data_IF_130587077332
#
_entry.id   IF_130587077332
#
_cell.length_a   1.000
_cell.length_b   1.000
_cell.length_c   1.000
_cell.angle_alpha   90.00
_cell.angle_beta   90.00
_cell.angle_gamma   90.00
#
_symmetry.space_group_name_H-M   'P 1'
#
loop_
_entity.id
_entity.type
_entity.pdbx_description
1 polymer ?
#
# COMPACT_ATOMS: atom_id res chain seq x y z
N UNK A 1 -6.19 18.60 5.85
CA UNK A 1 -7.60 18.43 5.82
C UNK A 1 -7.59 17.31 6.70
N UNK A 2 -8.60 17.38 8.40
CA UNK A 2 -8.23 16.98 9.22
C UNK A 2 -9.08 15.66 8.95
N UNK A 3 -9.31 14.45 9.65
CA UNK A 3 -9.55 13.15 9.91
C UNK A 3 -11.38 12.77 9.89
N UNK A 4 -12.24 14.10 10.89
CA UNK A 4 -13.18 14.52 10.79
C UNK A 4 -14.12 14.67 9.39
N UNK A 5 -13.27 15.96 8.30
CA UNK A 5 -13.75 15.93 7.16
C UNK A 5 -13.89 14.64 5.68
N UNK A 6 -12.45 13.86 5.90
CA UNK A 6 -12.63 13.35 4.94
C UNK A 6 -13.58 11.89 4.83
N UNK A 7 -13.27 11.42 6.65
CA UNK A 7 -14.23 10.04 6.50
C UNK A 7 -15.96 10.34 6.35
N UNK A 8 -15.94 10.98 6.71
CA UNK A 8 -17.77 11.16 6.17
C UNK A 8 -17.83 11.24 4.37
N UNK A 9 -17.34 12.19 4.10
CA UNK A 9 -16.83 12.15 2.53
C UNK A 9 -17.02 11.06 2.22
N UNK A 10 -15.65 10.15 2.10
CA UNK A 10 -15.39 8.91 1.72
C UNK A 10 -16.48 8.01 2.00
N UNK A 11 -17.25 7.91 3.31
CA UNK A 11 -18.08 6.95 3.22
C UNK A 11 -19.62 7.63 2.32
N UNK A 12 -19.63 8.74 1.90
CA UNK A 12 -20.91 9.31 1.10
C UNK A 12 -20.32 8.57 -0.49
N UNK A 13 -18.92 8.70 -0.69
CA UNK A 13 -18.79 8.86 -2.00
C UNK A 13 -18.56 7.22 -1.93
N UNK A 14 -18.38 6.02 -1.22
CA UNK A 14 -18.09 4.55 -1.01
C UNK A 14 -18.42 3.88 -0.16
N UNK A 15 -19.62 3.91 -0.11
CA UNK A 15 -20.31 3.00 0.99
C UNK A 15 -20.32 1.69 0.95
N UNK A 16 -20.14 1.21 0.11
CA UNK A 16 -19.59 0.02 0.30
C UNK A 16 -18.38 -0.66 -0.22
N UNK A 17 -17.37 0.00 0.23
CA UNK A 17 -16.10 0.38 -0.08
C UNK A 17 -15.57 -1.08 0.22
N UNK A 18 -15.28 -2.14 -0.51
CA UNK A 18 -14.76 -3.35 -0.50
C UNK A 18 -13.10 -3.35 0.16
N UNK A 19 -12.16 -2.39 0.10
CA UNK A 19 -10.75 -2.30 0.94
C UNK A 19 -10.82 -2.48 2.62
N UNK A 20 -12.21 -1.65 3.22
CA UNK A 20 -11.95 -1.89 4.32
C UNK A 20 -12.52 -2.90 4.85
N UNK A 21 -12.61 -4.10 4.47
CA UNK A 21 -12.92 -5.46 4.49
C UNK A 21 -11.74 -6.06 4.57
N UNK A 22 -10.46 -5.83 3.79
CA UNK A 22 -9.19 -6.43 4.34
C UNK A 22 -8.83 -5.86 6.06
N UNK A 23 -7.88 -7.27 6.25
CA UNK A 23 -7.36 -7.28 7.57
C UNK A 23 -5.88 -5.89 7.31
N UNK A 24 -6.21 -5.14 8.49
CA UNK A 24 -5.44 -4.12 8.55
C UNK A 24 -5.70 -3.06 7.66
N UNK A 25 -6.76 -2.77 6.83
CA UNK A 25 -7.14 -1.77 5.98
C UNK A 25 -8.42 -1.16 6.83
N UNK A 26 -8.46 0.05 7.13
CA UNK A 26 -9.41 1.24 7.90
C UNK A 26 -9.99 2.23 6.86
N UNK A 27 -10.86 3.14 6.83
CA UNK A 27 -11.30 3.92 6.34
C UNK A 27 -10.20 4.87 5.61
N UNK A 28 -9.18 5.61 6.89
CA UNK A 28 -8.30 6.30 6.31
C UNK A 28 -7.32 5.75 5.44
N UNK A 29 -6.53 4.26 5.63
CA UNK A 29 -6.22 3.53 4.30
C UNK A 29 -7.08 3.51 3.15
N UNK A 30 -7.97 3.26 3.48
CA UNK A 30 -9.11 3.21 2.19
C UNK A 30 -9.03 3.83 1.24
N UNK A 31 -9.59 5.43 1.74
CA UNK A 31 -9.28 6.63 1.39
C UNK A 31 -7.95 7.46 0.99
N UNK A 32 -6.90 6.50 1.42
CA UNK A 32 -5.61 6.87 0.74
C UNK A 32 -4.88 5.83 -0.30
N UNK A 33 -5.70 5.19 -0.58
CA UNK A 33 -5.51 3.86 -1.75
C UNK A 33 -6.20 4.17 -2.97
N UNK A 34 -7.62 4.99 -2.33
CA UNK A 34 -8.50 5.47 -3.70
C UNK A 34 -8.09 6.61 -4.49
N UNK A 35 -7.31 7.20 -3.42
CA UNK A 35 -6.63 8.57 -3.75
C UNK A 35 -5.48 8.63 -4.90
N UNK A 36 -5.10 7.41 -4.63
CA UNK A 36 -3.60 7.47 -5.20
C UNK A 36 -3.40 6.33 -6.64
N UNK A 37 -4.45 5.39 -6.01
CA UNK A 37 -4.34 4.47 -7.32
C UNK A 37 -5.06 4.71 -7.87
N UNK A 38 -6.64 5.07 -7.42
CA UNK A 38 -7.91 5.34 -8.46
C UNK A 38 -8.32 4.58 -9.87
N UNK A 39 -7.48 3.81 -10.35
CA UNK A 39 -7.80 2.83 -10.83
C UNK A 39 -6.37 1.65 -10.88
N UNK A 40 -7.23 0.42 -10.56
CA UNK A 40 -6.40 -0.60 -10.23
C UNK A 40 -6.04 -1.38 -11.41
N UNK A 41 -6.30 -1.19 -12.42
CA UNK A 41 -6.39 -2.11 -13.92
C UNK A 41 -5.00 -1.50 -14.65
N UNK A 42 -4.85 -0.22 -14.32
CA UNK A 42 -3.34 0.11 -14.44
C UNK A 42 -1.72 -0.54 -13.90
N UNK A 43 -2.47 -1.17 -13.26
CA UNK A 43 -1.49 -2.46 -12.64
C UNK A 43 -1.95 -3.69 -13.32
N UNK A 44 -1.14 -4.04 -14.56
CA UNK A 44 -2.25 -5.57 -14.76
C UNK A 44 -1.18 -7.18 -14.13
N UNK A 45 -0.57 -6.42 -13.42
CA UNK A 45 0.39 -7.47 -12.30
C UNK A 45 1.07 -7.07 -10.97
N UNK A 46 0.57 -7.45 -9.87
CA UNK A 46 0.95 -7.72 -8.72
C UNK A 46 2.48 -7.67 -8.53
N UNK A 47 3.61 -7.71 -9.40
CA UNK A 47 4.81 -7.40 -9.32
C UNK A 47 4.81 -5.66 -9.54
N UNK A 48 3.82 -5.28 -10.62
CA UNK A 48 4.04 -3.45 -11.38
C UNK A 48 3.42 -3.06 -10.14
N UNK A 49 2.46 -3.32 -9.42
CA UNK A 49 2.03 -2.99 -8.38
C UNK A 49 3.15 -2.24 -7.66
N UNK A 50 3.63 -3.29 -6.81
CA UNK A 50 4.28 -3.69 -5.68
C UNK A 50 6.02 -3.02 -6.02
N UNK A 51 6.26 -2.73 -7.37
CA UNK A 51 6.78 -2.04 -8.23
C UNK A 51 6.86 -0.33 -8.08
N UNK A 52 5.42 0.18 -8.70
CA UNK A 52 5.01 1.44 -8.19
C UNK A 52 4.93 1.98 -6.87
N UNK A 53 4.49 0.85 -6.00
CA UNK A 53 4.46 0.97 -4.10
C UNK A 53 5.77 1.61 -3.67
N UNK A 54 7.07 1.03 -4.67
CA UNK A 54 8.26 0.88 -4.11
C UNK A 54 8.40 -0.23 -2.89
N UNK A 55 7.79 -1.07 -2.69
CA UNK A 55 7.78 -2.10 -1.69
C UNK A 55 8.28 -3.56 -1.87
N UNK A 56 9.19 -3.35 -3.50
CA UNK A 56 10.12 -4.60 -4.00
C UNK A 56 11.83 -4.09 -3.00
N UNK A 57 12.30 -4.99 -2.41
CA UNK A 57 13.77 -4.87 -2.33
C UNK A 57 14.66 -4.69 -3.36
N UNK A 58 15.04 -3.88 -3.82
CA UNK A 58 15.55 -3.37 -5.14
C UNK A 58 17.19 -4.53 -5.18
N UNK A 59 16.43 -5.05 -6.71
CA UNK A 59 17.53 -5.81 -6.78
C UNK A 59 18.59 -5.52 -7.51
N UNK A 60 19.96 -5.56 -7.48
CA UNK A 60 21.09 -4.85 -8.22
C UNK A 60 21.79 -6.55 -8.30
N UNK A 61 21.31 -7.11 -9.15
CA UNK A 61 22.19 -8.25 -9.88
C UNK A 61 23.43 -7.72 -11.23
N UNK A 62 24.51 -6.92 -10.38
CA UNK A 62 25.41 -6.98 -11.67
C UNK A 62 26.58 -7.76 -10.93
N UNK A 63 26.90 -9.34 -11.81
CA UNK A 63 28.38 -9.59 -11.45
C UNK A 63 28.22 -10.46 -9.76
N UNK A 64 28.56 -11.61 -9.54
CA UNK A 64 28.94 -12.25 -8.37
C UNK A 64 29.13 -11.17 -6.76
N UNK A 65 28.74 -10.95 -6.47
CA UNK A 65 28.40 -10.17 -5.31
C UNK A 65 26.98 -9.86 -4.74
N UNK A 66 26.41 -10.44 -3.60
CA UNK A 66 25.61 -10.04 -2.54
C UNK A 66 25.84 -9.03 -1.85
N UNK A 67 25.09 -7.82 -2.29
CA UNK A 67 25.44 -6.70 -1.50
C UNK A 67 23.80 -6.50 -0.22
N UNK A 68 24.59 -7.33 0.58
CA UNK A 68 23.92 -6.72 1.88
C UNK A 68 23.88 -5.40 2.39
N UNK A 69 22.29 -4.66 2.45
CA UNK A 69 21.81 -3.81 2.61
C UNK A 69 21.29 -2.78 1.26
N UNK A 70 20.56 -3.56 0.08
CA UNK A 70 19.70 -2.79 -0.60
C UNK A 70 18.65 -1.45 0.23
N UNK A 71 18.45 -0.47 -0.63
CA UNK A 71 17.48 0.36 0.01
C UNK A 71 16.66 0.31 -1.19
N UNK A 72 15.19 0.77 0.14
CA UNK A 72 13.91 0.97 -0.73
C UNK A 72 14.05 1.79 -1.69
N UNK A 73 13.41 1.57 -2.98
CA UNK A 73 13.07 2.38 -3.75
C UNK A 73 12.79 3.63 -3.70
N UNK A 74 12.89 4.66 -4.54
CA UNK A 74 12.37 5.85 -4.06
C UNK A 74 10.83 5.79 -4.60
N UNK A 75 10.55 5.14 -5.86
CA UNK A 75 9.83 5.38 -6.95
C UNK A 75 8.33 4.94 -5.75
N UNK A 76 6.94 5.59 -5.90
CA UNK A 76 5.74 5.47 -5.32
C UNK A 76 5.51 6.67 -4.37
N UNK A 77 4.34 6.58 -3.91
CA UNK A 77 4.16 7.42 -2.83
C UNK A 77 4.49 7.20 -1.74
N UNK A 78 5.29 7.92 -0.64
CA UNK A 78 5.67 7.97 0.68
C UNK A 78 4.43 7.51 1.82
N UNK A 79 3.62 7.87 0.87
CA UNK A 79 2.11 7.88 2.24
C UNK A 79 1.98 6.59 1.58
N UNK A 80 1.27 5.95 0.40
CA UNK A 80 1.15 4.38 -0.13
C UNK A 80 2.36 3.87 0.63
N UNK A 81 3.20 3.71 0.62
CA UNK A 81 4.01 3.02 1.39
C UNK A 81 4.49 2.70 2.83
N UNK A 82 3.96 3.91 3.52
CA UNK A 82 4.04 3.99 4.92
C UNK A 82 2.43 3.22 5.59
N UNK A 83 1.61 3.62 4.59
CA UNK A 83 0.20 2.95 4.85
C UNK A 83 0.13 1.49 4.30
N UNK A 84 0.43 0.78 3.87
CA UNK A 84 0.69 -0.37 3.35
C UNK A 84 1.88 -1.36 4.79
N UNK A 85 2.77 -0.74 5.09
CA UNK A 85 3.56 -1.06 5.88
C UNK A 85 2.94 -1.57 6.64
N UNK A 86 2.37 -0.16 7.72
CA UNK A 86 1.37 -0.21 9.11
C UNK A 86 0.29 -1.19 8.77
N UNK A 87 -0.56 -1.38 7.61
CA UNK A 87 -1.56 -2.10 7.40
C UNK A 87 -1.25 -3.81 7.65
N UNK A 88 -0.17 -3.87 6.75
CA UNK A 88 0.19 -5.40 6.93
C UNK A 88 0.87 -5.58 7.88
N UNK A 89 1.50 -4.61 8.72
CA UNK A 89 1.92 -4.92 10.31
C UNK A 89 0.47 -5.61 11.19
N UNK A 90 -0.54 -4.58 11.25
CA UNK A 90 -1.89 -4.88 11.42
C UNK A 90 -2.99 -6.25 10.96
N UNK A 91 -2.61 -6.76 9.94
CA UNK A 91 -2.95 -7.75 9.31
C UNK A 91 -2.19 -8.96 9.97
N UNK A 92 -0.96 -9.05 10.27
CA UNK A 92 -0.17 -9.94 11.06
C UNK A 92 -0.86 -10.21 11.91
N UNK A 93 -1.38 -9.17 13.02
CA UNK A 93 -2.16 -9.72 14.59
C UNK A 93 -3.36 -10.18 14.40
N UNK A 94 -3.93 -10.58 13.33
CA UNK A 94 -5.36 -11.60 12.64
C UNK A 94 -4.93 -12.59 11.92
N UNK A 95 -3.69 -12.83 11.22
CA UNK A 95 -3.35 -13.74 9.84
C UNK A 95 -1.60 -13.96 10.39
N UNK A 96 -1.53 -14.94 11.37
CA UNK A 96 0.15 -15.12 11.97
C UNK A 96 0.66 -15.76 10.13
N UNK A 97 0.10 -16.12 9.25
CA UNK A 97 1.17 -16.26 7.96
C UNK A 97 1.29 -15.11 7.03
N UNK A 98 0.93 -13.94 7.80
CA UNK A 98 1.08 -13.20 6.12
C UNK A 98 2.57 -12.53 6.68
#
# INVERSE_FOLDING_TARGET
>A
MTREVIQPLFRQLYPDCPLTTLYGVGVDSAATYMAFIQDIDRFPTVEQFRLWCGIVPHSRQSGFGESKRMRMTQAGPNLIKATLYLNADVARLWDVQL
#
